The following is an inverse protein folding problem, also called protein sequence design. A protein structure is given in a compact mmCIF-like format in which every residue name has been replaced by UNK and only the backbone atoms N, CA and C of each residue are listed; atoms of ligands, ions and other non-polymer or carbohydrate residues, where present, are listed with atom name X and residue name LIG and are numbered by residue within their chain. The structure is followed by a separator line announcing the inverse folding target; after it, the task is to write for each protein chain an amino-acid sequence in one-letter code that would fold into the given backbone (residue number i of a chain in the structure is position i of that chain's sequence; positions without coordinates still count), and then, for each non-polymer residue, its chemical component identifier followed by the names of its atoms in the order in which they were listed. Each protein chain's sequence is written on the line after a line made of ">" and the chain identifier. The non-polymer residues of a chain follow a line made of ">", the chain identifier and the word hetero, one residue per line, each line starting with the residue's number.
data_IF_080539504360
#
_entry.id   IF_080539504360
#
_cell.length_a   1.000
_cell.length_b   1.000
_cell.length_c   1.000
_cell.angle_alpha   90.00
_cell.angle_beta   90.00
_cell.angle_gamma   90.00
#
_symmetry.space_group_name_H-M   'P 1'
#
loop_
_entity.id
_entity.type
_entity.pdbx_description
1 polymer ?
#
# COMPACT_ATOMS: atom_id res chain seq x y z
N UNK A 1 38.70 4.40 37.70
CA UNK A 1 38.00 5.25 37.46
C UNK A 1 38.23 5.59 35.92
N UNK A 2 37.73 5.46 34.94
CA UNK A 2 37.57 5.91 33.40
C UNK A 2 36.09 6.29 33.08
N UNK A 3 36.82 7.97 32.27
CA UNK A 3 35.59 8.92 31.96
C UNK A 3 34.64 8.15 30.95
N UNK A 4 33.53 8.15 31.06
CA UNK A 4 32.58 7.98 29.90
C UNK A 4 32.49 9.64 29.91
N UNK A 5 33.27 10.41 28.64
CA UNK A 5 32.63 11.80 28.06
C UNK A 5 30.97 11.19 27.84
N UNK A 6 30.07 12.35 28.02
CA UNK A 6 29.06 12.53 27.79
C UNK A 6 28.50 13.68 25.89
N UNK A 7 28.22 13.00 25.19
CA UNK A 7 27.94 13.49 24.14
C UNK A 7 26.88 14.71 24.17
N UNK A 8 27.02 16.30 24.42
CA UNK A 8 26.24 16.64 23.95
C UNK A 8 25.44 17.15 23.43
N UNK A 9 23.72 16.99 23.33
CA UNK A 9 22.72 17.08 22.41
C UNK A 9 22.50 18.58 22.60
N UNK A 10 23.32 18.88 22.00
CA UNK A 10 23.05 20.92 22.02
C UNK A 10 23.82 21.24 20.09
N UNK A 11 22.77 21.08 19.47
CA UNK A 11 22.40 21.55 17.95
C UNK A 11 21.47 21.69 17.17
N UNK A 12 20.57 21.95 18.33
CA UNK A 12 19.35 22.54 17.51
C UNK A 12 19.43 23.75 17.71
N UNK A 13 18.89 24.19 16.80
CA UNK A 13 18.73 26.07 16.84
C UNK A 13 20.19 27.06 16.71
N UNK A 14 20.27 26.92 15.25
CA UNK A 14 21.26 28.15 14.81
C UNK A 14 20.92 28.34 13.31
N UNK A 15 19.87 28.78 12.53
CA UNK A 15 20.05 29.47 11.21
C UNK A 15 18.93 29.50 10.38
N UNK A 16 17.87 30.19 10.92
CA UNK A 16 16.97 30.69 9.79
C UNK A 16 17.46 31.99 9.49
N UNK A 17 18.73 32.33 8.39
CA UNK A 17 18.45 33.63 8.19
C UNK A 17 17.84 34.08 6.48
N UNK A 18 16.48 34.45 6.66
CA UNK A 18 16.14 35.11 5.24
C UNK A 18 16.78 35.40 4.47
N UNK A 19 16.83 34.70 3.27
CA UNK A 19 16.94 35.47 2.16
C UNK A 19 16.61 34.68 0.62
N UNK A 20 15.84 35.05 0.02
CA UNK A 20 15.70 35.01 -1.42
C UNK A 20 15.05 33.53 -1.88
N UNK A 21 14.50 33.97 -2.50
CA UNK A 21 13.63 32.95 -3.74
C UNK A 21 14.52 31.81 -4.12
N UNK A 22 14.57 30.76 -4.54
CA UNK A 22 15.22 29.45 -5.14
C UNK A 22 14.26 28.29 -4.91
N UNK A 23 14.03 27.36 -5.99
CA UNK A 23 13.32 26.11 -5.59
C UNK A 23 13.78 24.97 -5.53
N UNK A 24 14.80 24.87 -5.10
CA UNK A 24 16.15 24.15 -4.89
C UNK A 24 16.17 23.78 -3.58
N UNK A 25 15.80 23.80 -2.45
CA UNK A 25 16.09 23.70 -0.81
C UNK A 25 15.72 22.44 -0.67
N UNK A 26 15.38 21.41 -1.74
CA UNK A 26 15.19 20.13 -0.80
C UNK A 26 16.14 19.41 -1.34
N UNK A 27 17.12 19.28 -2.31
CA UNK A 27 18.39 18.71 -2.61
C UNK A 27 19.00 18.75 -1.62
N UNK A 28 18.84 17.20 -0.80
CA UNK A 28 19.88 16.61 -0.38
C UNK A 28 21.10 15.95 -1.32
N UNK A 29 22.17 16.43 -0.97
CA UNK A 29 23.47 15.85 -1.73
C UNK A 29 23.87 14.55 -1.46
N UNK A 30 23.09 13.81 -1.68
CA UNK A 30 23.31 11.69 -1.58
C UNK A 30 24.64 11.23 -2.59
N UNK A 31 25.45 11.70 -2.72
CA UNK A 31 26.73 11.82 -3.20
C UNK A 31 27.68 10.37 -2.80
N UNK A 32 26.86 9.49 -2.09
CA UNK A 32 27.46 7.57 -1.88
C UNK A 32 26.87 7.25 -3.12
N UNK A 33 27.36 6.99 -3.84
CA UNK A 33 27.22 6.67 -4.95
C UNK A 33 27.28 4.68 -4.47
N UNK A 34 26.02 4.08 -4.75
CA UNK A 34 25.73 3.24 -3.95
C UNK A 34 26.53 2.03 -4.43
N UNK A 35 27.27 0.98 -3.86
CA UNK A 35 27.98 0.28 -4.77
C UNK A 35 27.29 -1.01 -5.58
N UNK A 36 27.99 -1.55 -7.00
CA UNK A 36 27.16 -2.24 -7.28
C UNK A 36 26.69 -3.56 -6.57
N UNK A 37 25.66 -4.02 -6.81
CA UNK A 37 24.53 -4.97 -6.31
C UNK A 37 25.95 -6.32 -7.24
N UNK A 38 26.43 -7.39 -6.33
CA UNK A 38 26.52 -8.60 -6.86
C UNK A 38 25.73 -9.31 -7.41
N UNK A 39 26.54 -10.04 -8.36
CA UNK A 39 25.86 -11.32 -9.12
C UNK A 39 25.06 -11.90 -8.65
N UNK A 40 23.63 -12.04 -8.33
CA UNK A 40 22.72 -12.86 -7.61
C UNK A 40 22.77 -14.59 -7.91
N UNK A 41 23.08 -15.37 -6.72
CA UNK A 41 23.15 -16.93 -7.39
C UNK A 41 22.10 -16.88 -7.56
N UNK A 42 20.70 -17.05 -7.07
CA UNK A 42 19.51 -17.02 -8.04
C UNK A 42 18.49 -16.18 -8.22
N UNK A 43 17.65 -16.55 -9.50
CA UNK A 43 16.94 -15.20 -9.74
C UNK A 43 15.46 -15.98 -10.08
N UNK A 44 14.61 -15.49 -8.97
CA UNK A 44 12.75 -15.97 -9.49
C UNK A 44 12.10 -14.85 -10.14
N UNK A 45 11.78 -15.53 -11.22
CA UNK A 45 10.52 -14.17 -11.76
C UNK A 45 9.11 -15.15 -11.95
N UNK A 46 8.27 -14.23 -11.33
CA UNK A 46 6.81 -14.77 -10.82
C UNK A 46 6.23 -13.68 -12.42
N UNK A 47 5.09 -14.32 -13.27
CA UNK A 47 4.59 -13.59 -13.99
C UNK A 47 3.11 -14.03 -13.45
N UNK A 48 2.12 -13.23 -13.35
CA UNK A 48 0.84 -13.30 -12.81
C UNK A 48 -0.14 -13.03 -13.79
N UNK A 49 0.41 -12.39 -15.17
CA UNK A 49 -0.50 -12.25 -16.20
C UNK A 49 -0.04 -13.82 -17.05
N UNK A 50 -1.42 -14.66 -17.46
CA UNK A 50 -1.80 -15.22 -18.26
C UNK A 50 -2.30 -16.97 -17.52
N UNK A 51 -2.75 -16.40 -15.74
CA UNK A 51 -3.33 -17.36 -15.69
C UNK A 51 -4.76 -17.89 -15.76
N UNK A 52 -5.01 -18.66 -16.02
CA UNK A 52 -7.00 -18.95 -16.29
C UNK A 52 -7.83 -18.75 -15.50
N UNK A 53 -7.24 -18.19 -13.99
CA UNK A 53 -8.26 -17.63 -13.05
C UNK A 53 -7.60 -16.53 -12.44
N UNK A 54 -7.05 -15.92 -12.96
CA UNK A 54 -6.27 -14.75 -12.37
C UNK A 54 -5.78 -13.81 -13.60
N UNK A 55 -6.57 -12.31 -13.81
CA UNK A 55 -5.56 -11.21 -14.73
C UNK A 55 -4.39 -11.07 -14.45
N UNK A 56 -3.89 -11.57 -13.34
CA UNK A 56 -2.56 -11.37 -13.39
C UNK A 56 -2.19 -10.00 -12.73
N UNK A 57 -3.11 -8.68 -12.32
CA UNK A 57 -3.33 -8.06 -11.38
C UNK A 57 -3.83 -8.32 -10.26
N UNK A 58 -2.66 -7.68 -9.19
CA UNK A 58 -2.79 -6.98 -7.53
C UNK A 58 -4.21 -7.19 -7.37
N UNK A 59 -5.22 -6.10 -8.53
CA UNK A 59 -6.49 -5.93 -8.23
C UNK A 59 -7.15 -5.29 -9.35
N UNK A 60 -8.31 -5.23 -9.49
CA UNK A 60 -8.42 -4.41 -10.84
C UNK A 60 -8.99 -3.25 -10.70
N UNK A 61 -8.21 -2.45 -11.22
CA UNK A 61 -8.55 -0.80 -11.72
C UNK A 61 -10.00 -0.75 -12.62
N UNK A 62 -10.09 0.05 -12.07
CA UNK A 62 -11.89 0.31 -12.54
C UNK A 62 -11.78 1.77 -13.32
N UNK A 63 -12.51 1.95 -14.35
CA UNK A 63 -12.25 2.91 -15.49
C UNK A 63 -12.74 3.83 -14.41
N UNK A 64 -12.68 4.76 -14.73
CA UNK A 64 -12.74 6.86 -14.20
C UNK A 64 -14.50 7.00 -13.79
N UNK A 65 -15.15 7.28 -12.91
CA UNK A 65 -16.98 7.45 -12.88
C UNK A 65 -17.44 5.96 -12.70
N UNK A 66 -16.86 4.72 -12.61
CA UNK A 66 -17.44 3.35 -12.46
C UNK A 66 -17.87 3.14 -10.87
N UNK A 67 -16.55 3.52 -10.29
CA UNK A 67 -16.99 3.51 -8.68
C UNK A 67 -18.08 4.48 -8.31
N UNK A 68 -17.93 5.52 -8.49
CA UNK A 68 -19.55 6.34 -8.43
C UNK A 68 -20.68 6.19 -8.75
N UNK A 69 -20.41 6.04 -10.05
CA UNK A 69 -22.34 5.22 -10.38
C UNK A 69 -22.74 3.87 -10.06
N UNK A 70 -21.32 3.11 -9.75
CA UNK A 70 -22.01 1.75 -9.47
C UNK A 70 -20.99 0.57 -8.22
N UNK A 71 -20.59 1.81 -7.40
CA UNK A 71 -20.08 1.50 -6.22
C UNK A 71 -20.71 0.79 -4.84
N UNK A 72 -21.78 1.15 -4.93
CA UNK A 72 -23.13 0.61 -3.95
C UNK A 72 -23.33 -0.97 -4.51
N UNK A 73 -23.35 -1.18 -5.68
CA UNK A 73 -23.66 -2.69 -5.99
C UNK A 73 -22.44 -3.88 -5.89
N UNK A 74 -20.98 -2.98 -5.48
CA UNK A 74 -20.15 -4.06 -5.04
C UNK A 74 -20.46 -4.69 -3.98
N UNK A 75 -21.30 -4.11 -3.34
CA UNK A 75 -21.59 -4.92 -1.86
C UNK A 75 -22.89 -5.55 -1.75
N UNK A 76 -24.41 -4.98 -2.13
CA UNK A 76 -25.22 -5.35 -2.21
C UNK A 76 -25.79 -6.69 -2.89
N UNK A 77 -26.57 -7.18 -1.81
CA UNK A 77 -26.87 -8.86 -1.83
C UNK A 77 -27.84 -8.94 -2.97
N UNK A 78 -27.96 -10.20 -3.80
CA UNK A 78 -28.75 -10.21 -4.66
C UNK A 78 -29.55 -11.98 -4.36
N UNK A 79 -30.92 -11.35 -3.69
CA UNK A 79 -31.57 -12.28 -2.82
C UNK A 79 -30.75 -13.31 -2.06
N UNK A 80 -30.43 -14.88 -2.47
CA UNK A 80 -29.67 -15.47 -1.72
C UNK A 80 -27.84 -15.46 -1.84
N UNK A 81 -28.00 -14.48 -3.12
CA UNK A 81 -26.30 -14.28 -3.35
C UNK A 81 -25.76 -13.45 -2.68
N UNK A 82 -24.35 -13.41 -1.63
CA UNK A 82 -23.65 -12.31 -1.50
C UNK A 82 -22.44 -12.48 -1.63
N UNK A 83 -21.58 -10.97 -1.74
CA UNK A 83 -20.83 -10.62 -2.35
C UNK A 83 -19.34 -10.70 -1.56
N UNK A 84 -18.31 -11.35 -1.61
CA UNK A 84 -17.06 -11.58 -0.92
C UNK A 84 -15.79 -11.06 -1.84
N UNK A 85 -14.89 -11.04 -1.42
CA UNK A 85 -13.67 -10.50 -1.88
C UNK A 85 -12.65 -9.33 -1.12
N UNK A 86 -11.38 -8.94 -2.22
CA UNK A 86 -10.88 -8.11 -1.57
C UNK A 86 -11.34 -6.25 -2.10
N UNK A 87 -12.24 -6.61 -3.12
CA UNK A 87 -12.34 -5.28 -3.77
C UNK A 87 -14.11 -5.14 -2.78
N UNK A 88 -14.75 -5.76 -2.04
CA UNK A 88 -15.93 -5.87 -1.32
C UNK A 88 -15.78 -5.34 0.25
N UNK A 89 -14.19 -5.50 0.44
CA UNK A 89 -13.38 -4.42 1.69
C UNK A 89 -13.93 -3.38 1.84
N UNK A 90 -14.51 -2.73 2.90
CA UNK A 90 -14.08 -1.55 3.37
C UNK A 90 -13.22 -0.76 3.77
N UNK A 91 -12.08 -1.80 3.90
CA UNK A 91 -11.08 -1.78 4.59
C UNK A 91 -9.82 -1.96 4.13
N UNK A 92 -8.82 -2.05 3.28
CA UNK A 92 -7.18 -2.67 2.93
C UNK A 92 -7.37 -3.23 0.85
N UNK A 93 -8.74 -2.50 0.66
CA UNK A 93 -9.03 -3.18 -0.72
C UNK A 93 -8.12 -3.55 -1.71
N UNK A 94 -8.05 -4.64 -2.32
CA UNK A 94 -6.40 -5.06 -2.89
C UNK A 94 -5.83 -5.83 -1.78
N UNK A 95 -5.90 -6.12 -0.89
CA UNK A 95 -5.00 -6.69 0.08
C UNK A 95 -5.63 -7.94 1.23
N UNK A 96 -4.69 -8.96 1.17
CA UNK A 96 -5.46 -9.88 1.87
C UNK A 96 -5.87 -9.55 3.14
N UNK A 97 -5.54 -8.51 3.73
CA UNK A 97 -6.85 -8.31 4.71
C UNK A 97 -7.99 -8.08 4.68
N UNK A 98 -7.73 -7.82 3.26
CA UNK A 98 -9.36 -7.00 2.80
C UNK A 98 -10.01 -8.23 2.50
N UNK A 99 -9.72 -9.54 1.94
CA UNK A 99 -10.41 -10.64 1.30
C UNK A 99 -10.64 -11.16 2.56
N UNK A 100 -9.96 -11.20 3.74
CA UNK A 100 -10.31 -12.04 4.58
C UNK A 100 -11.72 -11.19 5.51
N UNK A 101 -11.09 -9.94 6.38
CA UNK A 101 -12.69 -9.61 6.41
C UNK A 101 -14.32 -9.47 5.62
N UNK A 102 -13.63 -9.07 4.35
CA UNK A 102 -15.56 -9.23 3.44
C UNK A 102 -15.69 -10.96 3.65
N UNK A 103 -14.68 -11.77 3.80
CA UNK A 103 -15.36 -13.06 3.95
C UNK A 103 -15.86 -13.47 5.33
N UNK A 104 -15.28 -13.03 6.05
CA UNK A 104 -16.04 -13.07 7.65
C UNK A 104 -17.70 -12.00 7.17
N UNK A 105 -17.65 -10.69 7.04
CA UNK A 105 -18.51 -10.09 7.02
C UNK A 105 -19.70 -11.19 5.88
N UNK A 106 -19.08 -11.40 4.78
CA UNK A 106 -19.92 -12.28 3.54
C UNK A 106 -20.57 -13.36 4.63
N UNK A 107 -20.02 -14.26 5.46
CA UNK A 107 -20.40 -15.42 6.40
C UNK A 107 -21.60 -14.71 7.19
N UNK A 108 -21.27 -13.51 7.81
CA UNK A 108 -22.31 -13.19 8.44
C UNK A 108 -23.50 -12.93 8.30
N UNK A 109 -23.58 -12.24 6.69
CA UNK A 109 -24.79 -11.81 5.55
C UNK A 109 -25.70 -13.14 5.40
N UNK A 110 -24.82 -14.44 5.06
CA UNK A 110 -25.46 -15.63 4.80
C UNK A 110 -26.42 -16.29 5.81
N UNK A 111 -25.83 -16.02 7.24
CA UNK A 111 -26.08 -16.82 8.19
C UNK A 111 -27.40 -15.60 8.98
N UNK A 112 -27.56 -14.54 9.08
CA UNK A 112 -28.30 -13.78 9.22
C UNK A 112 -29.79 -13.68 8.20
N UNK A 113 -29.49 -14.36 6.58
CA UNK A 113 -30.17 -14.46 5.75
C UNK A 113 -31.00 -15.83 5.29
N UNK A 114 -30.89 -16.38 6.68
CA UNK A 114 -31.01 -17.89 6.90
C UNK A 114 -33.01 -17.57 7.08
#
# INVERSE_FOLDING_TARGET
>A
MSRVRSRPEAAVLAGVRQGGGGRDRWATPSTTRRPPVPDPERVLRHRLDGRAVEPGRPHRPVQSGTLFAYGHALREPLGRIHWAGTETSDYRQGYLDGAVRSGERTATEVLAAR
#
